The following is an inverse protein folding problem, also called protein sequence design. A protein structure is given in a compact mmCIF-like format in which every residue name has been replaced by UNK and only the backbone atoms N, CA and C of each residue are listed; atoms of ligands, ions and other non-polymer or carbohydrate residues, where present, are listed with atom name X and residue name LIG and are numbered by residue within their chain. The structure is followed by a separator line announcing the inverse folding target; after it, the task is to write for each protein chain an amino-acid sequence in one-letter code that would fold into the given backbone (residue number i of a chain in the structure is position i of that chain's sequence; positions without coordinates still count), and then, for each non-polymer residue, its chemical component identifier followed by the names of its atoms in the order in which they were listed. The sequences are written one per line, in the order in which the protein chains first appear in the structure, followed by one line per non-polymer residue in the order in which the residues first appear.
data_IF_922347345748
#
_entry.id   IF_922347345748
#
_cell.length_a   1.000
_cell.length_b   1.000
_cell.length_c   1.000
_cell.angle_alpha   90.00
_cell.angle_beta   90.00
_cell.angle_gamma   90.00
#
_symmetry.space_group_name_H-M   'P 1'
#
loop_
_entity.id
_entity.type
_entity.pdbx_description
1 polymer ?
#
# COMPACT_ATOMS: atom_id res chain seq x y z
N UNK A 1 12.47 10.48 -7.73
CA UNK A 1 11.59 9.77 -6.56
C UNK A 1 12.07 10.46 -5.70
N UNK A 2 11.15 10.98 -4.59
CA UNK A 2 11.82 11.32 -2.87
C UNK A 2 12.79 10.26 -2.23
N UNK A 3 13.81 10.09 -2.25
CA UNK A 3 14.04 8.62 -1.21
C UNK A 3 12.82 8.82 0.14
N UNK A 4 12.92 7.82 1.03
CA UNK A 4 12.06 7.77 2.06
C UNK A 4 13.06 8.72 3.46
N UNK A 5 13.86 8.98 3.23
CA UNK A 5 14.63 9.59 4.34
C UNK A 5 13.95 11.23 4.05
N UNK A 6 14.20 11.59 2.38
CA UNK A 6 13.44 13.24 2.46
C UNK A 6 11.74 13.27 2.98
N UNK A 7 11.45 12.20 2.86
CA UNK A 7 9.65 12.06 3.50
C UNK A 7 10.00 12.21 4.84
N UNK A 8 11.11 11.76 5.40
CA UNK A 8 10.92 11.20 6.69
C UNK A 8 11.86 13.15 7.38
N UNK A 9 12.54 13.50 7.01
CA UNK A 9 12.94 14.56 6.92
C UNK A 9 11.50 15.94 7.16
N UNK A 10 10.70 16.12 5.82
CA UNK A 10 9.03 16.63 5.41
C UNK A 10 8.69 16.36 6.95
N UNK A 11 8.22 15.04 7.39
CA UNK A 11 8.03 14.48 8.46
C UNK A 11 8.25 15.48 9.79
N UNK A 12 9.62 15.35 9.97
CA UNK A 12 10.25 15.87 11.05
C UNK A 12 9.70 17.45 11.37
N UNK A 13 9.52 18.51 10.04
CA UNK A 13 9.32 19.93 10.05
C UNK A 13 7.74 19.69 10.04
N UNK A 14 6.82 18.85 9.65
CA UNK A 14 5.51 19.04 9.91
C UNK A 14 4.97 18.43 11.15
N UNK A 15 5.68 17.48 11.49
CA UNK A 15 5.22 17.13 12.93
C UNK A 15 6.07 16.95 14.55
N UNK A 16 7.50 17.53 13.82
CA UNK A 16 8.09 17.31 15.05
C UNK A 16 8.98 16.00 15.18
N UNK A 17 9.59 15.40 16.16
CA UNK A 17 10.55 14.01 16.54
C UNK A 17 11.84 14.44 15.44
N UNK A 18 11.85 13.16 15.33
CA UNK A 18 13.36 13.05 14.81
C UNK A 18 12.95 11.55 13.47
N UNK A 19 13.73 11.47 12.50
CA UNK A 19 14.27 10.86 11.13
C UNK A 19 13.70 9.59 11.55
N UNK A 20 13.87 8.71 12.85
CA UNK A 20 14.13 7.56 13.69
C UNK A 20 12.31 7.19 13.38
N UNK A 21 11.38 8.25 14.08
CA UNK A 21 10.28 8.23 13.86
C UNK A 21 9.56 7.60 12.52
N UNK A 22 9.85 8.37 11.48
CA UNK A 22 8.99 8.13 10.62
C UNK A 22 9.34 7.44 9.67
N UNK A 23 10.78 6.90 9.45
CA UNK A 23 11.47 6.44 7.87
C UNK A 23 10.99 5.07 7.83
N UNK A 24 10.84 4.35 8.83
CA UNK A 24 10.13 2.86 8.57
C UNK A 24 8.73 2.90 8.18
N UNK A 25 7.78 4.00 8.03
CA UNK A 25 6.56 4.10 7.41
C UNK A 25 7.07 4.49 6.12
N UNK A 26 7.78 6.02 5.67
CA UNK A 26 7.84 5.86 4.17
C UNK A 26 8.71 4.73 3.43
N UNK A 27 9.52 4.32 4.09
CA UNK A 27 10.24 2.96 3.56
C UNK A 27 8.94 1.94 3.43
N UNK A 28 8.36 1.47 3.85
CA UNK A 28 6.93 0.86 3.70
C UNK A 28 6.09 1.28 2.26
N UNK A 29 5.97 2.49 2.48
CA UNK A 29 5.23 2.73 0.78
C UNK A 29 6.26 2.72 -0.17
N UNK A 30 7.18 3.13 -0.10
CA UNK A 30 8.63 3.13 -0.94
C UNK A 30 9.23 1.51 -1.47
N UNK A 31 8.69 0.45 -0.78
CA UNK A 31 9.23 -0.84 -0.97
C UNK A 31 8.66 -1.50 -2.01
N UNK A 32 7.91 -1.19 -2.57
CA UNK A 32 7.10 -1.38 -3.67
C UNK A 32 7.92 -1.09 -5.04
N UNK A 33 8.95 -0.23 -4.90
CA UNK A 33 9.92 0.16 -5.75
C UNK A 33 10.81 -1.43 -5.92
N UNK A 34 10.95 -2.18 -5.30
CA UNK A 34 11.77 -3.50 -5.41
C UNK A 34 10.68 -4.04 -6.74
N UNK A 35 9.79 -3.96 -7.19
CA UNK A 35 8.99 -4.81 -7.82
C UNK A 35 8.88 -4.02 -9.04
N UNK A 36 8.86 -2.36 -9.50
CA UNK A 36 8.74 -1.88 -10.17
C UNK A 36 9.32 -0.58 -9.94
N UNK A 37 10.56 -0.08 -10.52
CA UNK A 37 11.22 0.74 -10.62
C UNK A 37 10.76 2.45 -10.96
N UNK A 38 9.47 2.41 -11.64
CA UNK A 38 8.86 3.58 -11.96
C UNK A 38 7.51 4.09 -11.35
N UNK A 39 6.84 4.71 -11.58
CA UNK A 39 5.62 5.40 -11.02
C UNK A 39 4.73 4.64 -10.59
N UNK A 40 4.14 3.42 -11.28
CA UNK A 40 3.71 2.39 -11.76
C UNK A 40 3.61 1.58 -10.06
N UNK A 41 4.26 1.11 -9.53
CA UNK A 41 4.49 0.57 -8.12
C UNK A 41 3.98 1.42 -7.05
N UNK A 42 3.51 2.66 -7.41
CA UNK A 42 2.48 3.70 -6.24
C UNK A 42 1.06 3.05 -6.12
N UNK A 43 0.96 2.00 -7.21
CA UNK A 43 -0.56 1.41 -7.55
C UNK A 43 -0.37 0.63 -6.30
N UNK A 44 0.48 -0.22 -5.54
CA UNK A 44 0.44 -0.81 -4.60
C UNK A 44 0.08 -0.43 -3.30
N UNK A 45 0.22 0.47 -3.02
CA UNK A 45 0.38 1.59 -2.07
C UNK A 45 -0.14 2.33 -1.38
N UNK A 46 0.28 3.63 -3.02
CA UNK A 46 -0.16 4.65 -2.40
C UNK A 46 -1.77 4.91 -2.88
N UNK A 47 -2.27 5.21 -2.23
CA UNK A 47 -3.89 5.09 -2.16
C UNK A 47 -4.14 4.89 -0.87
N UNK A 48 -6.08 5.03 -0.35
CA UNK A 48 -6.21 5.62 0.18
C UNK A 48 -6.41 4.44 1.27
N UNK A 49 -6.74 2.92 0.71
CA UNK A 49 -6.53 1.59 1.08
C UNK A 49 -4.72 1.38 1.87
N UNK A 50 -3.85 1.92 0.66
CA UNK A 50 -2.93 1.77 1.73
C UNK A 50 -2.04 2.57 2.89
N UNK A 51 -2.93 4.06 3.07
CA UNK A 51 -2.80 4.47 4.24
C UNK A 51 -3.57 3.88 5.71
N UNK A 52 -4.56 3.32 5.15
CA UNK A 52 -4.87 2.05 6.21
C UNK A 52 -4.39 1.05 6.38
N UNK A 53 -3.39 0.47 5.76
CA UNK A 53 -2.45 -0.86 5.41
C UNK A 53 -1.21 -0.08 6.65
N UNK A 54 -1.01 1.00 6.25
CA UNK A 54 0.13 1.37 6.98
C UNK A 54 0.09 1.34 8.34
N UNK A 55 -1.66 1.99 9.16
CA UNK A 55 -2.06 1.99 10.33
C UNK A 55 -2.06 0.62 11.03
N UNK A 56 -2.62 -0.42 9.80
CA UNK A 56 -2.40 -1.84 10.60
C UNK A 56 -1.27 -2.26 11.05
N UNK A 57 -0.16 -2.19 10.05
CA UNK A 57 1.28 -2.34 10.31
C UNK A 57 1.99 -1.46 11.46
N UNK A 58 1.80 0.07 11.25
CA UNK A 58 2.69 0.58 12.51
C UNK A 58 1.75 1.37 13.87
N UNK A 59 0.32 0.81 13.81
CA UNK A 59 -0.57 0.70 15.07
C UNK A 59 -0.69 1.98 14.74
N UNK A 60 -2.42 2.48 15.11
CA UNK A 60 -3.29 3.67 14.92
C UNK A 60 -2.19 4.71 15.34
N UNK A 61 -1.74 5.37 16.00
CA UNK A 61 -1.00 6.53 16.43
C UNK A 61 0.81 6.11 16.68
N UNK A 62 1.72 7.11 16.32
CA UNK A 62 3.03 7.10 16.61
C UNK A 62 3.33 7.87 18.19
N UNK A 63 3.77 7.40 18.98
CA UNK A 63 4.72 8.09 19.91
C UNK A 63 5.97 8.81 19.40
N UNK A 64 5.81 10.07 19.41
CA UNK A 64 7.37 10.55 18.57
C UNK A 64 8.44 10.66 20.21
N UNK A 65 9.48 10.66 19.59
CA UNK A 65 10.69 10.70 20.65
C UNK A 65 10.57 12.00 21.53
N UNK A 66 9.81 13.23 21.06
CA UNK A 66 9.59 14.27 21.54
C UNK A 66 8.08 14.01 22.65
N UNK A 67 7.17 12.51 22.94
CA UNK A 67 6.78 12.49 24.12
C UNK A 67 5.01 12.90 23.37
N UNK A 68 5.45 13.27 21.99
CA UNK A 68 3.80 13.90 21.10
C UNK A 68 3.03 12.19 20.43
N UNK A 69 1.97 12.44 20.75
CA UNK A 69 1.52 11.29 19.94
C UNK A 69 1.01 11.70 18.68
N UNK A 70 0.70 11.40 17.64
CA UNK A 70 0.32 11.44 16.29
C UNK A 70 0.06 10.45 15.86
N UNK A 71 -1.72 10.30 14.56
CA UNK A 71 -2.13 9.62 14.13
C UNK A 71 -1.05 8.83 13.47
N UNK A 72 -0.96 7.41 12.96
CA UNK A 72 -0.31 7.01 11.98
C UNK A 72 -0.51 7.31 10.43
N UNK A 73 -1.43 7.58 10.18
CA UNK A 73 -2.45 7.60 9.09
C UNK A 73 -2.06 9.02 8.53
N UNK A 74 -1.62 10.52 9.54
CA UNK A 74 -1.37 11.64 8.94
C UNK A 74 0.26 11.40 7.89
N UNK A 75 0.87 10.24 8.84
CA UNK A 75 2.18 10.21 7.83
C UNK A 75 2.26 9.92 6.46
N UNK A 76 1.06 8.71 6.89
CA UNK A 76 1.18 8.24 5.42
C UNK A 76 0.06 8.98 4.64
N UNK A 77 -0.62 9.69 4.86
CA UNK A 77 -1.65 10.73 4.08
C UNK A 77 -0.75 11.60 3.26
N UNK A 78 0.34 12.08 4.36
CA UNK A 78 1.57 13.28 4.02
C UNK A 78 2.13 12.79 3.03
N UNK A 79 2.91 11.39 3.04
CA UNK A 79 3.34 10.54 1.92
C UNK A 79 2.75 10.69 0.56
N UNK A 80 1.71 9.99 0.63
CA UNK A 80 1.29 10.18 -0.70
C UNK A 80 0.61 11.46 -1.48
N UNK A 81 0.45 12.39 -0.69
CA UNK A 81 0.17 13.74 -1.40
C UNK A 81 1.67 14.45 -1.36
N UNK A 82 2.83 14.34 -1.12
CA UNK A 82 3.81 14.73 -1.58
C UNK A 82 4.33 13.81 -2.72
N UNK A 83 4.02 12.45 -3.31
CA UNK A 83 3.94 11.89 -4.05
C UNK A 83 3.22 12.30 -5.49
N UNK A 84 1.85 12.28 -4.95
CA UNK A 84 0.97 12.31 -5.96
C UNK A 84 0.39 13.74 -6.08
N UNK A 85 0.31 14.14 -5.08
CA UNK A 85 -1.09 15.74 -5.01
C UNK A 85 -2.25 14.72 -4.32
N UNK A 86 -2.50 14.43 -4.65
CA UNK A 86 -4.26 14.01 -3.39
C UNK A 86 -3.41 12.29 -3.32
N UNK A 87 -4.88 12.29 -2.88
CA UNK A 87 -5.47 10.66 -2.40
C UNK A 87 -5.90 9.94 -3.16
N UNK A 88 -5.33 9.30 -4.22
CA UNK A 88 -6.43 8.00 -4.85
C UNK A 88 -6.88 7.38 -4.55
N UNK A 89 -7.95 6.54 -4.83
CA UNK A 89 -8.39 5.01 -4.96
C UNK A 89 -7.86 4.06 -5.34
N UNK A 90 -8.07 2.98 -4.66
CA UNK A 90 -7.19 1.52 -5.49
C UNK A 90 -8.04 1.68 -6.95
N UNK A 91 -9.57 2.36 -6.95
CA UNK A 91 -10.74 1.89 -8.00
C UNK A 91 -9.55 2.85 -9.26
N UNK A 92 -9.14 3.95 -9.21
CA UNK A 92 -8.26 5.02 -9.75
C UNK A 92 -6.77 4.48 -10.50
N UNK A 93 -6.32 3.33 -10.16
CA UNK A 93 -5.56 2.82 -10.60
C UNK A 93 -5.71 1.53 -11.41
N UNK A 94 -6.94 0.37 -11.08
CA UNK A 94 -7.46 -1.01 -11.19
C UNK A 94 -8.11 -0.84 -12.76
N UNK A 95 -9.07 0.67 -12.65
CA UNK A 95 -9.50 1.39 -14.19
C UNK A 95 -8.59 1.33 -14.85
N UNK A 96 -7.71 1.38 -15.11
CA UNK A 96 -6.20 1.53 -16.34
C UNK A 96 -5.53 0.26 -16.68
N UNK A 97 -6.15 -0.86 -16.04
CA UNK A 97 -5.60 -2.25 -16.51
C UNK A 97 -6.11 -2.90 -17.55
N UNK A 98 -5.61 -3.20 -18.57
CA UNK A 98 -6.32 -3.86 -19.44
C UNK A 98 -6.40 -5.56 -19.29
N UNK A 99 -7.82 -6.00 -19.09
CA UNK A 99 -7.77 -7.74 -19.13
C UNK A 99 -6.69 -8.57 -19.59
N UNK A 100 -5.97 -9.23 -19.25
CA UNK A 100 -5.50 -10.48 -20.39
C UNK A 100 -6.06 -12.03 -19.48
N UNK A 101 -6.15 -12.64 -20.99
CA UNK A 101 -7.01 -13.89 -20.60
C UNK A 101 -6.50 -15.13 -19.18
N UNK A 102 -5.38 -14.51 -18.54
CA UNK A 102 -5.14 -15.20 -17.57
C UNK A 102 -5.94 -14.23 -16.17
N UNK A 103 -6.13 -13.01 -16.41
CA UNK A 103 -6.40 -12.60 -14.85
C UNK A 103 -7.94 -12.81 -14.31
N UNK A 104 -9.07 -13.69 -15.04
CA UNK A 104 -10.39 -13.77 -15.21
C UNK A 104 -10.30 -15.58 -15.47
N UNK A 105 -9.43 -16.24 -15.81
CA UNK A 105 -9.49 -17.38 -15.88
C UNK A 105 -9.56 -17.90 -14.28
N UNK A 106 -10.42 -18.75 -14.19
CA UNK A 106 -10.62 -19.60 -12.68
C UNK A 106 -10.96 -20.66 -13.08
N UNK A 107 -10.50 -21.41 -11.80
CA UNK A 107 -10.35 -23.05 -12.18
C UNK A 107 -11.84 -22.98 -11.08
N UNK A 108 -12.95 -24.47 -11.21
CA UNK A 108 -14.04 -24.75 -10.49
C UNK A 108 -13.39 -25.51 -9.32
N UNK A 109 -12.70 -25.22 -8.30
CA UNK A 109 -12.03 -25.85 -7.23
C UNK A 109 -13.45 -26.59 -6.69
N UNK A 110 -14.49 -25.93 -6.63
CA UNK A 110 -16.23 -26.44 -5.51
C UNK A 110 -16.12 -28.15 -6.43
N UNK A 111 -15.58 -28.36 -7.73
CA UNK A 111 -15.95 -29.66 -8.61
C UNK A 111 -14.34 -30.25 -8.47
N UNK A 112 -13.29 -30.20 -8.59
CA UNK A 112 -12.59 -30.47 -8.06
C UNK A 112 -12.12 -31.12 -7.43
N UNK A 113 -12.39 -30.76 -5.96
CA UNK A 113 -11.88 -30.43 -4.27
C UNK A 113 -13.28 -31.05 -3.70
N UNK A 114 -14.26 -31.38 -4.34
CA UNK A 114 -15.31 -32.04 -3.80
C UNK A 114 -15.56 -33.21 -4.37
N UNK A 115 -15.57 -34.56 -3.24
CA UNK A 115 -15.53 -35.96 -3.25
C UNK A 115 -17.22 -36.51 -3.48
N UNK A 116 -17.93 -35.84 -3.45
CA UNK A 116 -19.69 -36.16 -3.58
C UNK A 116 -19.68 -35.77 -5.37
N UNK A 117 -19.17 -34.59 -5.95
CA UNK A 117 -19.86 -34.13 -7.49
C UNK A 117 -19.06 -34.88 -8.30
N UNK A 118 -19.84 -35.86 -9.53
CA UNK A 118 -19.40 -36.69 -10.23
C UNK A 118 -18.26 -36.06 -11.37
N UNK A 119 -17.28 -36.50 -11.60
CA UNK A 119 -16.18 -36.20 -12.44
C UNK A 119 -16.88 -36.10 -13.85
N UNK A 120 -16.38 -35.33 -15.01
CA UNK A 120 -17.33 -35.30 -16.43
C UNK A 120 -16.70 -36.46 -17.20
N UNK A 121 -15.74 -37.12 -16.73
CA UNK A 121 -14.97 -38.28 -17.85
C UNK A 121 -16.04 -39.00 -18.89
N UNK A 122 -17.28 -38.81 -18.57
CA UNK A 122 -18.02 -40.22 -18.64
C UNK A 122 -19.01 -39.59 -19.64
N UNK A 123 -19.15 -38.79 -20.92
CA UNK A 123 -19.87 -38.40 -21.34
C UNK A 123 -19.48 -37.94 -23.15
#
# INVERSE_FOLDING_TARGET
MAHPYHHALSSVKMWGGCVEDYLAIHDWFDASKAITADFRHRALRHHAEGVFMAETIFGPTLTLLSGRVIPTRWVGEQHVREDLGAIPSFADWVKSIRPEPWMGRTQRIERDADPVLPDRTTA
#
